data_IF_541036325651
#
_entry.id   IF_541036325651
#
_cell.length_a   1.000
_cell.length_b   1.000
_cell.length_c   1.000
_cell.angle_alpha   90.00
_cell.angle_beta   90.00
_cell.angle_gamma   90.00
#
_symmetry.space_group_name_H-M   'P 1'
#
loop_
_entity.id
_entity.type
_entity.pdbx_description
1 polymer ?
#
# COMPACT_ATOMS: atom_id res chain seq x y z
N UNK A 1 27.64 34.32 44.43
CA UNK A 1 27.22 35.12 43.50
C UNK A 1 27.03 33.96 42.26
N UNK A 2 26.46 33.42 41.82
CA UNK A 2 25.34 33.65 41.31
C UNK A 2 24.47 32.34 41.23
N UNK A 3 22.95 31.53 41.31
CA UNK A 3 22.81 30.70 41.17
C UNK A 3 22.06 30.75 39.18
N UNK A 4 22.71 29.47 38.16
CA UNK A 4 21.71 29.25 37.37
C UNK A 4 21.51 27.86 37.26
N UNK A 5 20.23 27.89 37.95
CA UNK A 5 19.48 26.47 37.64
C UNK A 5 18.89 26.59 37.00
N UNK A 6 19.75 25.81 35.75
CA UNK A 6 18.77 25.40 34.61
C UNK A 6 17.91 23.93 34.89
N UNK A 7 16.32 24.20 35.00
CA UNK A 7 15.36 23.21 35.29
C UNK A 7 15.48 21.97 34.74
N UNK A 8 16.22 21.22 34.51
CA UNK A 8 16.06 20.42 34.08
C UNK A 8 14.82 19.61 33.99
N UNK A 9 13.89 19.82 33.14
CA UNK A 9 11.84 19.24 33.33
C UNK A 9 12.34 17.72 33.49
N UNK A 10 12.35 17.50 34.81
CA UNK A 10 11.84 15.98 35.47
C UNK A 10 10.70 15.41 35.04
N UNK A 11 10.56 14.79 33.31
CA UNK A 11 9.40 14.00 33.08
C UNK A 11 8.61 13.39 34.47
N UNK A 12 7.49 13.99 35.13
CA UNK A 12 6.80 13.33 36.08
C UNK A 12 6.81 11.58 35.71
N UNK A 13 6.30 11.08 36.82
CA UNK A 13 6.21 9.41 37.02
C UNK A 13 5.58 9.09 36.15
N UNK A 14 6.23 8.06 34.90
CA UNK A 14 5.35 7.68 33.66
C UNK A 14 4.32 6.92 34.58
N UNK A 15 2.92 7.84 34.07
CA UNK A 15 1.51 6.78 34.08
C UNK A 15 2.03 5.51 34.03
N UNK A 16 1.39 4.41 34.33
CA UNK A 16 1.26 2.95 34.32
C UNK A 16 1.37 2.76 32.73
N UNK A 17 2.37 2.68 31.98
CA UNK A 17 2.41 2.74 29.99
C UNK A 17 2.11 1.24 30.00
N UNK A 18 1.54 1.09 28.79
CA UNK A 18 1.01 -0.41 28.41
C UNK A 18 2.41 -0.47 27.52
N UNK A 19 3.23 -1.46 28.03
CA UNK A 19 4.27 -1.99 27.31
C UNK A 19 3.88 -2.72 26.04
N UNK A 20 4.31 -2.55 24.90
CA UNK A 20 3.91 -3.92 23.88
C UNK A 20 4.80 -5.04 23.69
N UNK A 21 4.51 -5.94 24.54
CA UNK A 21 5.19 -7.10 24.72
C UNK A 21 5.04 -7.61 22.85
N UNK A 22 6.14 -8.01 22.23
CA UNK A 22 6.13 -8.44 20.71
C UNK A 22 5.81 -9.90 20.91
N UNK A 23 4.65 -10.44 19.41
CA UNK A 23 4.26 -11.24 19.46
C UNK A 23 3.44 -12.04 20.60
N UNK A 24 3.10 -11.06 21.38
CA UNK A 24 1.73 -11.15 22.63
C UNK A 24 0.60 -10.12 22.33
N UNK A 25 -0.63 -10.72 22.00
CA UNK A 25 -1.87 -9.98 21.32
C UNK A 25 -2.67 -9.70 22.97
N UNK A 26 -1.54 -9.36 23.85
CA UNK A 26 -2.44 -9.00 24.91
C UNK A 26 -3.42 -7.29 25.13
N UNK A 27 -4.83 -7.53 25.76
CA UNK A 27 -4.82 -5.99 25.64
C UNK A 27 -5.13 -5.14 26.87
N UNK A 28 -4.91 -3.90 27.12
CA UNK A 28 -5.20 -2.73 26.39
C UNK A 28 -4.46 -2.95 24.80
N UNK A 29 -3.12 -3.31 25.21
CA UNK A 29 -2.06 -2.91 24.13
C UNK A 29 -2.28 -3.05 22.62
N UNK A 30 -3.11 -3.95 22.07
CA UNK A 30 -3.57 -4.01 20.97
C UNK A 30 -4.80 -3.72 20.34
N UNK A 31 -5.25 -2.46 21.41
CA UNK A 31 -6.49 -1.79 20.65
C UNK A 31 -6.13 -0.86 19.84
N UNK A 32 -6.89 -0.33 18.90
CA UNK A 32 -6.53 0.66 17.84
C UNK A 32 -6.35 2.00 18.53
N UNK A 33 -6.72 2.51 19.66
CA UNK A 33 -5.79 3.71 20.15
C UNK A 33 -4.71 3.51 20.63
N UNK A 34 -4.45 2.48 20.99
CA UNK A 34 -2.75 2.21 21.76
C UNK A 34 -1.95 1.74 20.56
N UNK A 35 -2.17 1.33 19.64
CA UNK A 35 -1.38 1.38 18.48
C UNK A 35 -1.51 2.53 17.73
N UNK A 36 -2.05 3.84 17.65
CA UNK A 36 -2.20 4.70 17.00
C UNK A 36 -1.03 5.38 18.36
N UNK A 37 -1.27 5.74 18.91
CA UNK A 37 -0.26 6.34 20.56
C UNK A 37 1.27 5.52 20.13
N UNK A 38 1.61 4.26 19.83
CA UNK A 38 2.77 4.04 20.41
C UNK A 38 3.77 3.97 18.82
N UNK A 39 2.63 4.30 17.55
CA UNK A 39 2.91 4.37 16.46
C UNK A 39 3.97 5.83 16.30
N UNK A 40 2.67 7.16 16.94
CA UNK A 40 3.15 8.63 16.73
C UNK A 40 4.50 7.98 17.75
N UNK A 41 4.76 7.47 18.84
CA UNK A 41 6.10 7.16 19.93
C UNK A 41 6.96 6.88 19.08
N UNK A 42 6.77 5.88 17.81
CA UNK A 42 7.78 5.21 17.00
C UNK A 42 8.35 3.94 17.34
N UNK A 43 7.21 3.20 18.69
CA UNK A 43 7.40 2.28 19.70
C UNK A 43 6.41 1.22 19.54
N UNK A 44 6.07 0.92 17.88
CA UNK A 44 4.78 -0.45 17.43
C UNK A 44 5.98 -1.32 17.67
N UNK A 45 5.47 -2.56 18.12
CA UNK A 45 5.87 -3.66 18.29
C UNK A 45 5.59 -4.81 17.23
N UNK A 46 6.47 -5.69 17.26
CA UNK A 46 5.62 -6.98 16.20
C UNK A 46 5.21 -7.57 16.74
N UNK A 47 3.80 -8.12 15.86
CA UNK A 47 4.02 -7.68 14.09
C UNK A 47 3.67 -6.55 13.69
N UNK A 48 4.24 -5.97 13.30
CA UNK A 48 3.96 -4.44 12.83
C UNK A 48 2.92 -4.47 11.89
N UNK A 49 2.87 -5.85 10.89
CA UNK A 49 2.17 -6.05 10.18
C UNK A 49 0.72 -6.13 10.07
N UNK A 50 0.15 -6.92 11.42
CA UNK A 50 -0.91 -6.75 11.79
C UNK A 50 -1.23 -5.36 12.36
N UNK A 51 -0.35 -4.87 13.10
CA UNK A 51 -0.38 -3.42 14.09
C UNK A 51 -1.26 -2.47 12.62
N UNK A 52 -0.43 -2.45 11.74
CA UNK A 52 -1.38 -1.75 10.08
C UNK A 52 -2.79 -1.89 9.55
N UNK A 53 -2.42 -3.64 9.62
CA UNK A 53 -3.64 -4.17 9.17
C UNK A 53 -4.92 -3.59 10.42
N UNK A 54 -4.78 -3.36 12.06
CA UNK A 54 -5.56 -2.94 12.31
C UNK A 54 -6.08 -1.18 11.89
N UNK A 55 -4.44 -0.79 12.30
CA UNK A 55 -4.88 0.65 11.97
C UNK A 55 -5.46 1.17 10.86
N UNK A 56 -5.33 0.49 9.45
CA UNK A 56 -6.10 0.45 8.75
C UNK A 56 -7.59 -0.34 8.20
N UNK A 57 -7.80 -0.41 9.64
CA UNK A 57 -9.37 -1.29 9.42
C UNK A 57 -9.15 -2.37 8.45
N UNK A 58 -8.23 -2.60 8.01
CA UNK A 58 -8.38 -4.12 7.45
C UNK A 58 -8.78 -5.45 8.22
N UNK A 59 -8.49 -5.67 10.12
CA UNK A 59 -8.55 -6.41 10.53
C UNK A 59 -8.86 -6.04 11.96
N UNK A 60 -9.62 -6.38 12.41
CA UNK A 60 -10.06 -5.84 13.95
C UNK A 60 -8.93 -5.91 15.02
N UNK A 61 -8.99 -5.37 15.61
CA UNK A 61 -8.33 -5.88 16.92
C UNK A 61 -8.50 -7.09 17.89
N UNK A 62 -7.54 -7.63 18.16
CA UNK A 62 -7.73 -8.85 18.87
C UNK A 62 -8.85 -8.98 19.99
N UNK A 63 -9.48 -8.28 20.44
CA UNK A 63 -11.45 -8.26 21.30
C UNK A 63 -12.02 -8.55 19.81
N UNK A 64 -11.43 -8.55 18.88
CA UNK A 64 -12.57 -9.35 17.67
C UNK A 64 -12.34 -10.43 16.96
N UNK A 65 -12.79 -10.93 15.91
CA UNK A 65 -12.74 -12.19 14.77
C UNK A 65 -11.68 -11.88 13.99
N UNK A 66 -10.33 -11.99 14.15
CA UNK A 66 -9.09 -11.61 13.40
C UNK A 66 -9.23 -12.98 12.64
N UNK A 67 -9.04 -14.14 12.98
CA UNK A 67 -9.64 -15.35 11.63
C UNK A 67 -10.85 -15.58 11.07
N UNK A 68 -11.69 -15.27 11.34
CA UNK A 68 -13.09 -15.19 10.49
C UNK A 68 -12.72 -13.94 9.11
N UNK A 69 -11.94 -12.38 9.83
CA UNK A 69 -11.77 -11.72 8.95
C UNK A 69 -10.59 -12.38 8.27
N UNK A 70 -9.47 -12.96 8.51
CA UNK A 70 -8.39 -13.00 7.54
C UNK A 70 -8.97 -14.34 6.52
N UNK A 71 -9.89 -15.24 7.11
CA UNK A 71 -10.83 -15.91 6.03
C UNK A 71 -11.28 -15.31 5.05
N UNK A 72 -12.43 -14.32 5.24
CA UNK A 72 -12.69 -13.47 4.02
C UNK A 72 -12.06 -12.75 3.31
N UNK A 73 -10.90 -12.21 3.72
CA UNK A 73 -9.63 -11.76 2.88
C UNK A 73 -9.34 -12.74 1.88
N UNK A 74 -8.62 -13.70 2.61
CA UNK A 74 -8.24 -14.49 1.94
C UNK A 74 -8.83 -15.30 0.94
N UNK A 75 -10.22 -15.81 1.13
CA UNK A 75 -11.56 -16.31 0.09
C UNK A 75 -11.61 -14.93 -1.32
N UNK A 76 -11.59 -13.82 -0.70
CA UNK A 76 -12.16 -12.54 -1.27
C UNK A 76 -10.55 -12.95 -2.56
N UNK A 77 -9.25 -12.97 -2.31
CA UNK A 77 -8.44 -12.97 -2.89
C UNK A 77 -7.81 -14.10 -4.38
N UNK A 78 -8.70 -15.55 -3.34
CA UNK A 78 -8.50 -16.44 -4.29
C UNK A 78 -9.50 -16.74 -5.10
N UNK A 79 -10.99 -15.60 -4.96
CA UNK A 79 -12.00 -15.71 -5.96
C UNK A 79 -11.39 -14.81 -6.98
N UNK A 80 -11.21 -14.01 -6.25
CA UNK A 80 -10.49 -12.62 -7.49
C UNK A 80 -9.42 -13.16 -8.50
N UNK A 81 -8.29 -14.28 -7.79
CA UNK A 81 -7.32 -15.12 -8.74
C UNK A 81 -8.16 -15.72 -9.55
N UNK A 82 -8.56 -16.30 -8.93
CA UNK A 82 -9.93 -17.45 -9.93
C UNK A 82 -10.19 -16.35 -11.43
N UNK A 83 -11.08 -16.05 -10.94
CA UNK A 83 -12.05 -15.10 -11.91
C UNK A 83 -11.07 -14.77 -12.54
N UNK A 84 -10.27 -13.85 -12.59
CA UNK A 84 -9.32 -13.12 -13.26
C UNK A 84 -8.68 -13.70 -14.11
N UNK A 85 -8.00 -14.54 -13.96
CA UNK A 85 -6.98 -15.47 -14.38
C UNK A 85 -7.69 -16.58 -15.79
N UNK A 86 -8.84 -16.15 -16.38
CA UNK A 86 -9.01 -17.36 -17.00
C UNK A 86 -8.10 -17.90 -18.14
N UNK A 87 -8.19 -19.16 -18.34
CA UNK A 87 -8.18 -19.63 -19.91
C UNK A 87 -8.62 -18.96 -20.77
N UNK A 88 -7.96 -18.05 -22.04
CA UNK A 88 -9.06 -18.17 -23.45
C UNK A 88 -9.32 -19.11 -23.75
N UNK A 89 -8.33 -20.37 -23.68
CA UNK A 89 -8.97 -21.45 -23.98
C UNK A 89 -9.80 -22.18 -23.78
N UNK A 90 -10.39 -22.01 -22.80
CA UNK A 90 -11.66 -22.30 -22.05
C UNK A 90 -12.95 -22.18 -22.55
N UNK A 91 -13.10 -20.80 -23.38
CA UNK A 91 -14.28 -20.17 -23.80
C UNK A 91 -14.39 -21.04 -25.00
N UNK A 92 -15.74 -21.47 -25.21
CA UNK A 92 -15.87 -22.04 -26.75
C UNK A 92 -16.87 -21.18 -27.20
N UNK A 93 -15.89 -21.58 -28.69
CA UNK A 93 -16.58 -20.12 -29.90
C UNK A 93 -15.74 -18.88 -30.01
N UNK A 94 -15.09 -19.01 -29.00
CA UNK A 94 -13.96 -17.65 -29.33
C UNK A 94 -12.89 -17.78 -29.71
N UNK A 95 -11.86 -17.03 -30.45
CA UNK A 95 -10.56 -17.36 -30.59
C UNK A 95 -9.53 -16.15 -31.12
N UNK A 96 -8.43 -16.01 -31.21
CA UNK A 96 -6.91 -15.24 -30.89
C UNK A 96 -7.03 -14.14 -32.10
N UNK A 97 -7.86 -14.54 -33.00
CA UNK A 97 -8.14 -13.28 -33.87
C UNK A 97 -9.75 -12.26 -33.92
N UNK A 98 -10.62 -12.89 -32.54
CA UNK A 98 -11.69 -12.16 -32.61
C UNK A 98 -11.37 -10.57 -32.45
N UNK A 99 -12.53 -10.33 -33.39
CA UNK A 99 -12.54 -8.87 -33.30
C UNK A 99 -13.63 -8.06 -32.23
N UNK A 100 -13.90 -8.98 -31.87
CA UNK A 100 -14.82 -8.79 -30.54
C UNK A 100 -14.19 -8.10 -29.11
N UNK A 101 -14.49 -6.90 -28.72
CA UNK A 101 -13.99 -5.76 -27.86
C UNK A 101 -14.60 -6.66 -26.30
N UNK A 102 -14.90 -7.54 -26.10
CA UNK A 102 -15.53 -8.79 -25.20
C UNK A 102 -14.82 -9.75 -25.33
N UNK A 103 -13.96 -10.36 -26.05
CA UNK A 103 -13.08 -11.16 -26.37
C UNK A 103 -12.49 -11.54 -25.23
N UNK A 104 -12.33 -12.97 -25.05
CA UNK A 104 -11.40 -13.17 -23.18
C UNK A 104 -10.17 -13.57 -24.24
N UNK A 105 -9.58 -13.07 -25.11
CA UNK A 105 -8.22 -13.60 -26.17
C UNK A 105 -8.03 -11.86 -26.05
N UNK A 106 -8.55 -11.23 -26.28
CA UNK A 106 -8.63 -9.67 -26.50
C UNK A 106 -7.98 -9.41 -25.39
N UNK A 107 -8.90 -9.98 -24.03
CA UNK A 107 -8.53 -9.26 -22.45
C UNK A 107 -7.26 -10.12 -21.97
N UNK A 108 -7.13 -11.10 -22.58
CA UNK A 108 -5.90 -11.83 -22.22
C UNK A 108 -4.49 -11.22 -22.65
N UNK A 109 -4.55 -10.80 -24.01
CA UNK A 109 -3.32 -10.19 -24.34
C UNK A 109 -3.44 -8.88 -23.75
N UNK A 110 -4.40 -8.15 -23.13
CA UNK A 110 -4.59 -6.89 -22.34
C UNK A 110 -3.68 -7.52 -20.91
N UNK A 111 -4.05 -8.44 -20.44
CA UNK A 111 -3.09 -8.83 -19.21
C UNK A 111 -1.91 -8.93 -18.91
N UNK A 112 -1.48 -9.44 -20.39
CA UNK A 112 0.08 -9.81 -20.22
C UNK A 112 0.39 -8.26 -20.68
N UNK A 113 0.02 -7.43 -21.66
CA UNK A 113 0.97 -6.26 -21.45
C UNK A 113 0.91 -5.33 -20.18
N UNK A 114 -0.16 -5.89 -19.17
CA UNK A 114 -0.59 -4.86 -17.79
C UNK A 114 0.63 -5.62 -17.18
N UNK A 115 0.40 -7.09 -16.99
CA UNK A 115 1.49 -7.96 -16.27
C UNK A 115 3.07 -7.21 -16.65
N UNK A 116 3.36 -7.08 -18.01
CA UNK A 116 4.79 -7.05 -18.49
C UNK A 116 4.83 -5.31 -17.94
N UNK A 117 3.87 -4.23 -18.19
CA UNK A 117 4.00 -2.67 -17.73
C UNK A 117 4.27 -2.89 -16.36
N UNK A 118 3.38 -3.48 -15.22
CA UNK A 118 3.47 -3.95 -14.08
C UNK A 118 5.45 -4.46 -13.59
N UNK A 119 5.86 -5.67 -14.38
CA UNK A 119 7.18 -6.15 -14.36
C UNK A 119 8.40 -5.03 -14.62
N UNK A 120 7.95 -4.25 -15.40
CA UNK A 120 9.46 -2.66 -15.65
C UNK A 120 9.81 -2.08 -14.29
N UNK A 121 8.49 -1.97 -13.84
CA UNK A 121 8.39 -1.48 -12.29
C UNK A 121 9.00 -2.60 -11.74
N UNK A 122 8.90 -3.08 -11.09
CA UNK A 122 9.09 -4.12 -10.15
C UNK A 122 10.44 -4.62 -9.59
N UNK A 123 11.21 -5.11 -11.13
CA UNK A 123 12.40 -4.90 -11.17
C UNK A 123 13.12 -4.13 -10.89
N UNK A 124 12.61 -2.90 -10.63
CA UNK A 124 13.55 -1.37 -10.31
C UNK A 124 13.46 -1.33 -9.23
N UNK A 125 12.12 -2.18 -8.22
CA UNK A 125 12.24 -1.81 -7.02
C UNK A 125 12.97 -2.05 -5.66
N UNK A 126 13.51 -0.74 -5.40
CA UNK A 126 14.32 -0.89 -4.07
C UNK A 126 15.23 -2.01 -4.12
N UNK A 127 16.66 -1.34 -5.45
CA UNK A 127 17.17 -2.08 -5.75
C UNK A 127 18.57 -2.61 -5.04
N UNK A 128 18.75 -1.85 -3.95
CA UNK A 128 19.58 -2.27 -2.49
C UNK A 128 19.14 -3.05 -1.93
N UNK A 129 18.48 -3.58 -1.92
CA UNK A 129 17.24 -4.64 -0.77
C UNK A 129 17.15 -6.37 -1.56
N UNK A 130 17.88 -7.01 -1.33
CA UNK A 130 18.26 -8.40 -1.91
C UNK A 130 16.95 -9.27 -2.25
N UNK A 131 15.98 -8.88 -1.21
CA UNK A 131 14.91 -9.60 -1.36
C UNK A 131 13.80 -9.40 -2.13
N UNK A 132 13.67 -8.38 -2.72
CA UNK A 132 13.37 -7.78 -4.33
C UNK A 132 13.58 -7.89 -5.24
N UNK A 133 15.02 -9.07 -5.62
CA UNK A 133 15.51 -9.56 -6.14
C UNK A 133 14.96 -10.60 -6.83
N UNK A 134 14.73 -11.24 -5.83
CA UNK A 134 13.89 -13.29 -5.66
C UNK A 134 13.23 -13.10 -6.67
N UNK A 135 13.27 -13.91 -7.31
CA UNK A 135 11.68 -14.28 -8.81
C UNK A 135 10.26 -14.32 -7.72
N UNK A 136 10.40 -15.03 -6.86
CA UNK A 136 9.12 -15.19 -6.21
C UNK A 136 8.78 -14.59 -5.64
N UNK A 137 9.27 -13.31 -5.16
CA UNK A 137 9.18 -12.24 -4.68
C UNK A 137 8.74 -11.05 -5.74
N UNK A 138 9.41 -10.79 -6.96
CA UNK A 138 8.98 -10.38 -8.36
C UNK A 138 7.35 -10.83 -8.52
N UNK A 139 7.22 -12.13 -8.73
CA UNK A 139 5.91 -12.38 -9.39
C UNK A 139 5.10 -12.18 -8.20
N UNK A 140 5.30 -12.77 -7.06
CA UNK A 140 3.81 -12.10 -6.11
C UNK A 140 3.65 -10.55 -6.09
N UNK A 141 4.83 -9.51 -6.40
CA UNK A 141 4.34 -8.24 -6.41
C UNK A 141 3.53 -8.10 -7.90
N UNK A 142 3.89 -8.46 -9.00
CA UNK A 142 3.52 -8.41 -10.09
C UNK A 142 1.75 -8.87 -9.97
N UNK A 143 1.51 -10.21 -9.62
CA UNK A 143 -0.20 -10.28 -9.45
C UNK A 143 -0.26 -9.86 -8.45
N UNK A 144 -0.28 -9.54 -7.05
CA UNK A 144 -0.62 -8.54 -6.56
C UNK A 144 -1.49 -7.19 -7.07
N UNK A 145 -0.16 -6.65 -7.60
CA UNK A 145 -0.51 -5.27 -8.32
C UNK A 145 -1.70 -4.96 -9.73
N UNK A 146 -1.47 -6.55 -10.33
CA UNK A 146 -2.22 -6.95 -11.39
C UNK A 146 -3.44 -7.30 -11.18
N UNK A 147 -4.20 -7.86 -9.38
CA UNK A 147 -5.02 -8.52 -9.80
C UNK A 147 -6.05 -7.14 -9.21
N UNK A 148 -5.17 -6.06 -7.94
CA UNK A 148 -5.75 -4.98 -7.73
C UNK A 148 -5.86 -3.54 -8.93
N UNK A 149 -5.01 -3.95 -10.20
CA UNK A 149 -5.45 -3.21 -11.15
C UNK A 149 -6.87 -3.44 -12.15
N UNK A 150 -6.77 -4.67 -12.27
CA UNK A 150 -7.89 -5.16 -12.98
C UNK A 150 -9.50 -5.08 -12.08
N UNK A 151 -9.19 -5.16 -10.96
CA UNK A 151 -10.46 -5.28 -10.05
C UNK A 151 -11.10 -3.60 -9.75
N UNK A 152 -9.62 -2.92 -10.00
CA UNK A 152 -10.03 -1.35 -9.98
C UNK A 152 -9.57 -0.64 -12.10
N UNK A 153 -10.47 -1.04 -12.68
CA UNK A 153 -9.93 -0.54 -13.86
C UNK A 153 -10.25 0.68 -13.82
N UNK A 154 -10.99 1.51 -13.02
CA UNK A 154 -11.25 3.39 -13.09
C UNK A 154 -9.57 3.84 -13.15
N UNK A 155 -8.77 3.46 -12.00
CA UNK A 155 -8.02 3.65 -11.78
C UNK A 155 -6.81 3.04 -12.85
N UNK A 156 -6.06 1.52 -12.33
CA UNK A 156 -5.60 0.54 -13.32
C UNK A 156 -4.40 0.97 -12.11
N UNK A 157 -3.29 0.13 -13.10
CA UNK A 157 -1.82 0.23 -12.34
C UNK A 157 -1.26 1.54 -13.10
N UNK A 158 -0.65 2.24 -11.90
CA UNK A 158 0.58 3.79 -12.28
C UNK A 158 1.71 3.18 -11.72
N UNK A 159 2.23 3.74 -12.41
CA UNK A 159 4.15 3.79 -11.35
C UNK A 159 4.48 4.52 -10.42
N UNK A 160 5.02 3.52 -9.34
CA UNK A 160 4.55 4.02 -8.21
C UNK A 160 3.95 3.25 -6.93
N UNK A 161 2.96 2.45 -7.36
CA UNK A 161 2.22 1.83 -6.65
C UNK A 161 2.72 0.54 -6.29
N UNK A 162 3.78 0.48 -7.17
CA UNK A 162 4.94 -0.62 -6.37
C UNK A 162 5.91 -0.26 -5.78
N UNK A 163 6.19 0.91 -5.34
CA UNK A 163 6.66 1.84 -4.04
C UNK A 163 6.23 1.73 -2.85
N UNK A 164 4.51 1.45 -3.04
CA UNK A 164 3.35 1.32 -2.24
C UNK A 164 3.44 0.22 -1.33
N UNK A 165 3.08 -0.58 -2.40
CA UNK A 165 3.52 -2.10 -1.96
C UNK A 165 4.79 -2.94 -1.25
N UNK A 166 5.72 -2.58 -1.54
CA UNK A 166 6.98 -2.95 -1.54
C UNK A 166 7.48 -3.29 0.18
N UNK A 167 7.00 -1.81 0.89
CA UNK A 167 6.74 -1.83 2.57
C UNK A 167 6.16 -3.19 3.28
N UNK A 168 5.13 -2.68 2.91
CA UNK A 168 3.79 -3.64 2.88
C UNK A 168 4.55 -5.51 2.79
N UNK A 169 4.87 -5.34 1.78
CA UNK A 169 5.50 -7.34 1.44
C UNK A 169 6.63 -7.14 2.48
N UNK A 170 7.60 -6.15 2.66
CA UNK A 170 8.41 -6.77 3.42
C UNK A 170 8.54 -6.74 4.69
N UNK A 171 7.59 -5.53 5.34
CA UNK A 171 7.12 -5.84 6.65
C UNK A 171 6.31 -7.33 6.83
N UNK A 172 5.61 -7.66 5.75
CA UNK A 172 4.81 -8.81 6.21
C UNK A 172 6.01 -9.84 6.29
N UNK A 173 6.86 -10.06 5.33
CA UNK A 173 7.66 -11.27 5.30
C UNK A 173 8.57 -10.89 6.81
N UNK A 174 8.86 -9.94 6.96
CA UNK A 174 10.26 -9.83 7.79
C UNK A 174 9.03 -10.46 9.52
N UNK A 175 7.71 -9.90 9.54
CA UNK A 175 7.31 -10.73 10.87
C UNK A 175 6.99 -11.98 10.76
N UNK A 176 7.44 -12.96 9.72
CA UNK A 176 6.78 -14.30 9.50
C UNK A 176 8.59 -14.94 9.90
N UNK A 177 9.35 -14.25 9.45
CA UNK A 177 10.56 -14.39 9.27
C UNK A 177 11.37 -14.65 10.99
N UNK A 178 10.93 -13.82 11.36
CA UNK A 178 11.45 -13.70 12.39
C UNK A 178 10.65 -13.37 14.03
N UNK A 179 9.46 -14.10 13.45
CA UNK A 179 8.53 -14.81 14.60
C UNK A 179 8.81 -16.10 15.72
N UNK A 180 8.64 -15.95 16.68
CA UNK A 180 8.95 -16.82 17.74
C UNK A 180 8.23 -18.01 17.19
N UNK A 181 8.98 -19.42 18.17
CA UNK A 181 8.43 -20.66 17.93
C UNK A 181 6.92 -20.96 19.16
N UNK A 182 6.75 -19.78 19.71
CA UNK A 182 5.59 -20.10 21.08
C UNK A 182 5.17 -18.88 20.54
N UNK A 183 3.86 -19.03 19.34
CA UNK A 183 2.79 -17.85 19.61
C UNK A 183 1.41 -18.24 19.85
N UNK A 184 0.29 -17.46 20.06
CA UNK A 184 -0.84 -18.23 19.86
C UNK A 184 -1.05 -18.33 18.71
N UNK A 185 -2.09 -19.69 18.38
CA UNK A 185 -3.24 -20.12 17.73
C UNK A 185 -3.50 -19.26 16.71
N UNK A 186 -3.98 -17.78 17.38
CA UNK A 186 -4.22 -16.69 16.36
C UNK A 186 -2.68 -15.98 15.64
N UNK A 187 -1.92 -16.04 16.39
CA UNK A 187 -0.63 -15.81 15.46
C UNK A 187 -0.31 -16.50 14.54
N UNK A 188 -0.16 -17.72 15.02
CA UNK A 188 -0.15 -18.83 13.81
C UNK A 188 -0.64 -18.91 12.71
N UNK A 189 -1.88 -18.77 12.72
CA UNK A 189 -2.85 -18.27 11.72
C UNK A 189 -2.63 -17.12 10.69
N UNK A 190 -2.45 -15.88 11.21
CA UNK A 190 -2.05 -14.90 10.74
C UNK A 190 -0.60 -14.80 10.32
N UNK A 191 0.39 -15.62 10.54
CA UNK A 191 1.99 -15.90 10.50
C UNK A 191 2.28 -16.69 9.31
N UNK A 192 1.40 -17.34 9.12
CA UNK A 192 1.57 -18.57 8.19
C UNK A 192 2.32 -18.08 6.48
N UNK A 193 2.94 -18.06 6.06
CA UNK A 193 3.79 -18.24 4.75
C UNK A 193 3.11 -18.48 3.62
N UNK A 194 2.07 -19.44 3.58
CA UNK A 194 1.62 -19.92 2.81
C UNK A 194 0.32 -18.44 2.43
N UNK A 195 0.26 -17.27 3.41
CA UNK A 195 -0.70 -16.64 2.63
C UNK A 195 -0.13 -15.05 2.74
N UNK A 196 1.39 -15.39 2.38
CA UNK A 196 2.00 -13.68 2.20
C UNK A 196 1.27 -13.42 1.16
N UNK A 197 0.76 -13.78 -0.45
CA UNK A 197 0.38 -13.02 -1.16
C UNK A 197 -1.10 -12.29 -0.82
N UNK A 198 -2.02 -13.12 0.05
CA UNK A 198 -3.22 -12.78 0.17
C UNK A 198 -2.91 -11.27 0.87
N UNK A 199 -2.16 -11.69 2.03
CA UNK A 199 -2.06 -10.44 3.37
C UNK A 199 -1.71 -9.35 2.33
N UNK A 200 -0.59 -9.58 2.05
CA UNK A 200 0.34 -8.60 0.64
C UNK A 200 -0.96 -7.59 -0.22
N UNK A 201 -1.66 -8.68 -0.60
CA UNK A 201 -2.98 -7.85 -1.55
C UNK A 201 -4.25 -6.77 -0.33
N UNK A 202 -4.58 -7.59 0.84
CA UNK A 202 -5.12 -7.01 1.72
C UNK A 202 -4.63 -5.86 2.21
N UNK A 203 -3.55 -5.79 2.53
CA UNK A 203 -3.03 -4.55 3.32
C UNK A 203 -2.83 -3.71 1.91
N UNK A 204 -2.12 -3.94 1.14
CA UNK A 204 -2.54 -3.32 -0.28
C UNK A 204 -3.60 -2.40 -1.10
N UNK A 205 -4.45 -3.57 -0.80
CA UNK A 205 -5.92 -2.31 -1.11
C UNK A 205 -6.51 -1.63 0.13
N UNK A 206 -5.95 -1.80 1.68
CA UNK A 206 -6.72 -1.28 2.55
C UNK A 206 -6.34 0.39 2.15
N UNK A 207 -4.09 0.36 2.40
CA UNK A 207 -3.66 1.52 1.64
C UNK A 207 -4.21 2.10 0.62
N UNK A 208 -4.55 1.99 -0.50
CA UNK A 208 -5.09 2.61 -1.52
C UNK A 208 -6.45 2.68 -1.89
N UNK A 209 -7.53 2.31 -0.26
CA UNK A 209 -8.72 2.73 -0.17
C UNK A 209 -8.64 4.37 0.19
N UNK A 210 -7.32 4.96 0.70
CA UNK A 210 -6.94 6.30 0.98
C UNK A 210 -6.28 7.10 -0.38
N UNK A 211 -5.48 6.27 -1.07
CA UNK A 211 -4.39 6.52 -1.93
C UNK A 211 -5.28 6.67 -3.44
N UNK A 212 -6.02 5.99 -3.95
CA UNK A 212 -6.65 5.89 -5.18
C UNK A 212 -7.31 7.61 -5.89
N UNK A 213 -7.49 8.08 -4.96
CA UNK A 213 -7.91 9.55 -5.73
C UNK A 213 -6.71 10.14 -6.26
N UNK A 214 -5.20 9.97 -5.78
CA UNK A 214 -4.24 10.68 -6.54
C UNK A 214 -3.47 10.02 -7.59
N UNK A 215 -4.00 8.82 -8.08
CA UNK A 215 -3.99 8.33 -9.00
C UNK A 215 -4.97 8.14 -10.44
N UNK A 216 -6.07 8.85 -10.09
CA UNK A 216 -7.08 9.04 -10.85
C UNK A 216 -6.64 10.41 -11.84
N UNK A 217 -6.79 10.56 -13.09
CA UNK A 217 -6.75 11.40 -14.09
C UNK A 217 -7.87 11.78 -14.45
N UNK A 218 -8.93 12.64 -13.40
CA UNK A 218 -9.96 13.26 -14.16
C UNK A 218 -10.83 12.72 -14.88
N UNK A 219 -11.31 12.15 -16.46
CA UNK A 219 -12.13 11.49 -16.88
C UNK A 219 -11.22 10.63 -17.56
N UNK A 220 -10.12 10.49 -17.30
CA UNK A 220 -9.55 9.65 -18.21
C UNK A 220 -9.31 8.34 -17.59
N UNK A 221 -10.33 7.28 -18.18
CA UNK A 221 -9.73 5.98 -17.68
C UNK A 221 -8.39 5.24 -18.37
N UNK A 222 -7.65 4.28 -17.71
CA UNK A 222 -6.64 3.59 -18.06
C UNK A 222 -7.22 2.50 -19.05
N UNK A 223 -6.83 2.05 -20.18
CA UNK A 223 -7.23 1.01 -21.25
C UNK A 223 -7.51 -0.04 -20.70
N UNK A 224 -7.51 -1.33 -20.94
CA UNK A 224 -7.42 -2.28 -20.21
C UNK A 224 -6.01 -3.30 -20.21
N UNK A 225 -5.03 -2.29 -20.94
CA UNK A 225 -3.59 -3.14 -20.98
C UNK A 225 -2.90 -1.99 -19.96
N UNK A 226 -3.52 -1.04 -19.48
CA UNK A 226 -3.05 -0.01 -18.36
C UNK A 226 -2.68 0.99 -18.65
N UNK A 227 -2.73 0.96 -20.76
CA UNK A 227 -1.87 2.17 -20.77
C UNK A 227 -3.19 3.73 -21.16
N UNK A 228 -2.55 4.30 -20.39
CA UNK A 228 -3.64 5.81 -20.85
C UNK A 228 -3.87 6.36 -22.12
N UNK A 229 -5.18 6.64 -22.51
CA UNK A 229 -5.29 6.77 -23.46
C UNK A 229 -4.76 8.37 -24.18
N UNK A 230 -4.04 8.60 -25.31
CA UNK A 230 -3.29 10.16 -25.76
C UNK A 230 -4.34 11.45 -25.81
N UNK A 231 -5.33 12.02 -24.47
CA UNK A 231 -5.54 13.31 -24.46
C UNK A 231 -5.47 14.40 -25.17
N UNK A 232 -6.19 15.00 -25.71
CA UNK A 232 -5.64 16.44 -26.47
C UNK A 232 -6.42 17.46 -25.54
N UNK A 233 -7.03 16.87 -24.65
CA UNK A 233 -7.65 18.05 -23.99
C UNK A 233 -7.43 18.42 -22.39
N UNK A 234 -7.07 19.98 -22.30
CA UNK A 234 -6.58 20.69 -20.94
C UNK A 234 -6.51 19.65 -19.78
N UNK A 235 -6.10 19.02 -19.47
CA UNK A 235 -6.09 18.60 -18.35
C UNK A 235 -6.54 19.40 -16.84
N UNK A 236 -8.02 18.88 -15.93
CA UNK A 236 -7.93 18.98 -14.50
C UNK A 236 -6.68 18.29 -13.93
N UNK A 237 -6.15 19.68 -13.18
CA UNK A 237 -4.95 18.80 -12.39
C UNK A 237 -5.24 17.96 -11.42
N UNK A 238 -4.42 16.33 -11.28
CA UNK A 238 -4.48 15.33 -10.27
C UNK A 238 -4.33 16.37 -9.14
N UNK A 239 -5.27 15.69 -8.12
CA UNK A 239 -5.18 16.13 -6.87
C UNK A 239 -3.63 15.74 -5.98
N UNK A 240 -2.97 15.61 -7.02
CA UNK A 240 -1.21 15.48 -6.26
C UNK A 240 -1.21 17.26 -6.74
N UNK A 241 -1.51 17.42 -7.90
CA UNK A 241 -0.59 19.14 -8.19
C UNK A 241 -1.73 19.78 -7.37
N UNK A 242 -3.18 19.54 -7.00
CA UNK A 242 -3.92 20.53 -6.32
C UNK A 242 -3.29 20.93 -4.87
N UNK A 243 -2.90 18.88 -4.09
CA UNK A 243 -2.29 19.28 -2.38
C UNK A 243 -0.94 19.73 -3.15
N UNK A 244 -0.18 19.79 -3.62
CA UNK A 244 0.83 20.63 -3.61
C UNK A 244 0.21 22.34 -3.89
N UNK A 245 -0.48 22.42 -4.57
CA UNK A 245 -0.62 23.80 -4.36
C UNK A 245 -1.05 24.31 -3.11
N UNK A 246 -2.05 23.59 -2.45
CA UNK A 246 -2.53 23.90 -1.49
C UNK A 246 -1.08 23.96 0.11
N UNK A 247 -0.19 23.02 -0.21
CA UNK A 247 1.07 23.34 0.15
C UNK A 247 1.75 24.09 -0.19
N UNK A 248 1.58 25.06 -1.34
CA UNK A 248 2.42 26.14 -1.49
C UNK A 248 1.63 27.52 -0.72
N UNK A 249 0.70 27.45 -1.18
CA UNK A 249 -0.30 28.53 -0.70
C UNK A 249 -0.50 28.99 0.72
N UNK A 250 -0.62 27.66 1.47
CA UNK A 250 -1.54 27.84 3.09
C UNK A 250 -0.11 27.54 3.86
N UNK A 251 0.74 26.34 3.29
CA UNK A 251 1.88 25.79 4.59
C UNK A 251 3.22 26.38 4.33
N UNK A 252 3.73 26.57 3.31
CA UNK A 252 4.81 26.99 3.10
C UNK A 252 4.96 28.72 3.75
N UNK A 253 3.42 29.37 2.95
CA UNK A 253 4.27 30.88 2.90
C UNK A 253 4.05 30.79 4.44
N UNK A 254 3.45 30.30 5.10
CA UNK A 254 3.01 30.60 6.91
C UNK A 254 4.39 30.10 7.40
N UNK A 255 4.75 28.92 6.89
CA UNK A 255 6.07 28.38 7.87
C UNK A 255 7.51 29.62 7.40
N UNK A 256 7.53 29.28 6.07
CA UNK A 256 9.04 30.15 5.19
C UNK A 256 8.71 30.60 4.07
N UNK A 257 8.07 32.38 4.15
CA UNK A 257 8.07 32.98 3.35
C UNK A 257 8.67 33.77 2.57
N UNK A 258 10.06 33.56 2.73
CA UNK A 258 11.28 33.69 2.01
C UNK A 258 11.65 32.65 1.22
N UNK A 259 11.34 31.32 1.46
CA UNK A 259 11.47 29.89 0.74
C UNK A 259 10.24 30.07 -0.49
N UNK A 260 8.96 30.59 -0.46
CA UNK A 260 7.75 30.53 -0.92
C UNK A 260 8.44 32.03 -1.51
N UNK A 261 8.75 33.13 -1.89
CA UNK A 261 8.79 34.06 -2.18
C UNK A 261 9.66 33.27 -3.53
N UNK A 262 10.82 32.84 -3.18
CA UNK A 262 12.06 32.67 -3.88
C UNK A 262 12.09 31.63 -5.07
N UNK A 263 10.98 30.92 -4.37
CA UNK A 263 10.26 29.50 -5.55
C UNK A 263 9.75 30.48 -6.63
N UNK A 264 8.74 31.32 -6.40
CA UNK A 264 8.13 31.91 -7.03
C UNK A 264 8.59 32.90 -8.18
N UNK A 265 9.73 33.43 -7.47
CA UNK A 265 10.70 34.48 -8.14
C UNK A 265 11.97 33.58 -9.26
N UNK A 266 11.92 32.26 -8.59
CA UNK A 266 12.13 31.53 -9.42
C UNK A 266 11.77 31.07 -10.81
N UNK A 267 10.10 30.36 -10.82
CA UNK A 267 9.41 29.75 -11.69
C UNK A 267 9.81 28.11 -11.08
N UNK A 268 10.16 28.19 -10.10
CA UNK A 268 10.33 26.62 -10.09
C UNK A 268 9.21 26.29 -8.91
N UNK A 269 8.19 24.95 -9.83
CA UNK A 269 6.70 24.77 -9.02
C UNK A 269 7.23 23.78 -8.38
N UNK A 270 6.21 23.38 -7.37
CA UNK A 270 6.47 22.19 -6.24
C UNK A 270 6.27 20.64 -7.10
N UNK A 271 5.48 20.37 -8.51
CA UNK A 271 5.23 19.42 -9.58
C UNK A 271 6.90 18.90 -9.66
N UNK A 272 7.74 19.76 -9.43
CA UNK A 272 9.25 19.11 -10.23
C UNK A 272 9.67 18.37 -9.23
N UNK A 273 9.34 18.13 -7.89
CA UNK A 273 9.79 18.03 -7.02
C UNK A 273 9.48 17.39 -5.71
N UNK A 274 7.99 17.38 -5.92
CA UNK A 274 6.59 17.27 -5.10
C UNK A 274 6.22 16.41 -5.42
N UNK A 275 6.08 15.54 -6.33
CA UNK A 275 5.33 14.50 -7.41
C UNK A 275 5.91 12.92 -6.89
#
# INVERSE_FOLDING_TARGET
MENNNILLCLRSPTKDRIEITEYDLKLPAWSLESLKSAAIELRLGRPRSLAWAIMLNALPPPSGDIISSLETHRNFYNDLKCKLSMDPRAVIGDDPLSQNDESAWKQHFCDIELKALILQDVVRTFPDEVYFREKEVQDLMVDVLFFWARSHSHVGYRQGMHEILAPLLFELHLDRKFAPVNLSETLKYYLDVNYLEHHSYMLFNAVMKGMEKFYTTGDVVPSASGRLPTCKVVHNPNEVVRYLEKVKDEYLVSCDSQLATRLVEHNISLELFGM
#
